data_IF_909918479724
#
_entry.id   IF_909918479724
#
_cell.length_a   1.000
_cell.length_b   1.000
_cell.length_c   1.000
_cell.angle_alpha   90.00
_cell.angle_beta   90.00
_cell.angle_gamma   90.00
#
_symmetry.space_group_name_H-M   'P 1'
#
loop_
_entity.id
_entity.type
_entity.pdbx_description
1 polymer ?
#
# COMPACT_ATOMS: atom_id res chain seq x y z
N UNK A 1 34.03 18.18 -34.39
CA UNK A 1 33.84 17.89 -32.64
C UNK A 1 32.45 17.80 -31.87
N UNK A 2 32.27 19.14 -32.43
CA UNK A 2 30.82 19.95 -31.47
C UNK A 2 29.84 19.19 -31.90
N UNK A 3 29.04 18.73 -33.23
CA UNK A 3 28.20 18.17 -33.29
C UNK A 3 28.00 16.45 -32.60
N UNK A 4 29.33 15.84 -32.44
CA UNK A 4 29.43 14.63 -31.65
C UNK A 4 29.05 14.95 -30.23
N UNK A 5 29.34 15.77 -29.70
CA UNK A 5 28.86 15.88 -27.64
C UNK A 5 27.74 16.38 -27.55
N UNK A 6 27.09 17.22 -29.05
CA UNK A 6 25.57 17.31 -28.73
C UNK A 6 24.54 15.78 -28.79
N UNK A 7 24.92 15.52 -29.54
CA UNK A 7 24.59 13.84 -29.79
C UNK A 7 24.35 13.14 -28.48
N UNK A 8 25.97 12.99 -28.28
CA UNK A 8 26.55 12.64 -26.82
C UNK A 8 25.33 12.78 -25.49
N UNK A 9 25.66 14.21 -25.84
CA UNK A 9 24.54 14.59 -24.26
C UNK A 9 23.19 14.47 -24.70
N UNK A 10 22.82 15.06 -25.95
CA UNK A 10 21.10 14.01 -25.67
C UNK A 10 20.90 12.57 -25.68
N UNK A 11 21.68 11.59 -26.12
CA UNK A 11 21.60 10.34 -25.69
C UNK A 11 22.11 10.25 -24.17
N UNK A 12 22.84 10.56 -23.57
CA UNK A 12 22.67 11.16 -21.64
C UNK A 12 21.62 11.21 -21.46
N UNK A 13 21.33 12.85 -21.63
CA UNK A 13 19.61 12.95 -20.93
C UNK A 13 18.53 12.14 -21.19
N UNK A 14 18.19 11.56 -22.29
CA UNK A 14 17.67 10.19 -22.67
C UNK A 14 17.58 9.32 -22.08
N UNK A 15 18.48 8.34 -22.00
CA UNK A 15 18.84 7.85 -21.12
C UNK A 15 18.20 7.57 -19.87
N UNK A 16 19.00 9.15 -19.37
CA UNK A 16 18.60 9.74 -17.51
C UNK A 16 17.39 9.61 -17.20
N UNK A 17 16.24 10.01 -18.13
CA UNK A 17 15.19 10.47 -17.96
C UNK A 17 14.38 8.82 -18.20
N UNK A 18 14.67 7.65 -19.12
CA UNK A 18 14.21 6.37 -19.05
C UNK A 18 14.90 6.06 -18.00
N UNK A 19 15.69 5.93 -17.23
CA UNK A 19 16.45 4.96 -16.39
C UNK A 19 15.38 5.74 -14.81
N UNK A 20 15.70 7.59 -14.94
CA UNK A 20 14.60 8.19 -13.81
C UNK A 20 12.92 7.16 -13.66
N UNK A 21 12.42 7.25 -14.80
CA UNK A 21 11.12 7.15 -14.90
C UNK A 21 10.79 6.05 -15.01
N UNK A 22 11.90 4.57 -15.23
CA UNK A 22 11.28 3.24 -14.89
C UNK A 22 12.04 2.82 -13.19
N UNK A 23 12.66 3.76 -12.68
CA UNK A 23 12.72 3.32 -11.26
C UNK A 23 12.07 4.10 -10.12
N UNK A 24 11.19 4.90 -10.81
CA UNK A 24 10.53 6.55 -9.44
C UNK A 24 9.25 5.54 -10.29
N UNK A 25 8.31 5.01 -11.05
CA UNK A 25 7.08 4.44 -10.90
C UNK A 25 7.14 3.33 -10.24
N UNK A 26 7.94 2.15 -9.94
CA UNK A 26 7.79 1.22 -9.01
C UNK A 26 7.96 1.92 -7.76
N UNK A 27 8.78 2.40 -7.19
CA UNK A 27 8.96 3.06 -6.47
C UNK A 27 7.78 3.90 -5.27
N UNK A 28 7.11 5.14 -6.32
CA UNK A 28 5.89 5.31 -6.30
C UNK A 28 4.24 4.40 -5.74
N UNK A 29 4.54 2.79 -6.31
CA UNK A 29 3.94 2.00 -6.14
C UNK A 29 4.61 1.60 -5.09
N UNK A 30 5.12 0.83 -4.33
CA UNK A 30 5.74 0.67 -3.30
C UNK A 30 5.38 1.92 -1.82
N UNK A 31 5.38 2.71 -2.04
CA UNK A 31 4.95 4.04 -1.01
C UNK A 31 3.76 3.84 -0.69
N UNK A 32 2.86 3.70 -2.19
CA UNK A 32 1.62 3.69 -1.58
C UNK A 32 1.42 2.13 -1.41
N UNK A 33 1.64 0.94 -1.79
CA UNK A 33 1.61 0.01 -0.69
C UNK A 33 1.43 0.19 1.09
N UNK A 34 2.90 0.96 1.07
CA UNK A 34 3.00 1.21 2.39
C UNK A 34 1.87 2.23 3.42
N UNK A 35 1.47 3.27 2.55
CA UNK A 35 0.59 3.93 2.83
C UNK A 35 -0.87 3.39 3.15
N UNK A 36 -1.58 2.54 2.58
CA UNK A 36 -2.04 1.37 2.16
C UNK A 36 -2.32 0.65 3.41
N UNK A 37 -0.80 -0.28 3.94
CA UNK A 37 -0.88 -1.19 4.45
C UNK A 37 -1.20 -0.44 6.51
N UNK A 38 0.13 0.93 6.14
CA UNK A 38 -0.18 1.59 7.73
C UNK A 38 -1.59 2.05 7.89
N UNK A 39 -2.42 2.89 6.61
CA UNK A 39 -3.67 2.81 7.50
C UNK A 39 -4.93 1.67 7.36
N UNK A 40 -4.40 0.61 7.30
CA UNK A 40 -5.17 -0.61 7.42
C UNK A 40 -4.75 -1.33 8.46
N UNK A 41 -3.66 -1.15 9.01
CA UNK A 41 -2.85 -1.69 10.69
C UNK A 41 -3.56 -0.48 11.81
N UNK A 42 -3.65 0.80 11.16
CA UNK A 42 -4.19 1.85 12.56
C UNK A 42 -6.03 1.35 12.61
N UNK A 43 -6.06 1.27 11.40
CA UNK A 43 -7.87 0.98 11.31
C UNK A 43 -8.31 -0.60 12.20
N UNK A 44 -7.47 -1.12 12.01
CA UNK A 44 -7.42 -2.57 12.39
C UNK A 44 -7.41 -2.38 13.94
N UNK A 45 -6.26 -1.65 14.54
CA UNK A 45 -6.21 -1.83 15.49
C UNK A 45 -7.03 -0.99 16.49
N UNK A 46 -7.70 0.11 16.00
CA UNK A 46 -8.61 0.74 16.67
C UNK A 46 -10.21 0.07 16.34
N UNK A 47 -10.30 -0.39 15.50
CA UNK A 47 -11.20 -1.50 15.51
C UNK A 47 -11.56 -2.43 16.73
N UNK A 48 -10.46 -3.66 16.56
CA UNK A 48 -9.88 -4.29 17.76
C UNK A 48 -10.24 -3.58 18.77
N UNK A 49 -9.94 -2.24 19.73
CA UNK A 49 -9.90 -1.77 20.45
C UNK A 49 -11.88 -1.54 21.05
N UNK A 50 -12.41 -1.14 20.15
CA UNK A 50 -13.63 -0.86 19.65
C UNK A 50 -14.49 -2.22 19.63
N UNK A 51 -14.33 -3.20 19.28
CA UNK A 51 -14.81 -4.47 19.40
C UNK A 51 -14.27 -5.39 19.93
N UNK A 52 -13.27 -5.49 21.10
CA UNK A 52 -12.91 -5.72 22.02
C UNK A 52 -13.08 -5.96 23.23
N UNK A 53 -14.27 -4.82 23.52
CA UNK A 53 -15.04 -4.54 24.51
C UNK A 53 -16.49 -5.76 24.28
N UNK A 54 -16.27 -5.70 23.08
CA UNK A 54 -17.58 -6.91 22.64
C UNK A 54 -16.96 -8.25 22.59
N UNK A 55 -15.88 -8.78 22.87
CA UNK A 55 -15.27 -9.95 22.80
C UNK A 55 -14.76 -10.33 21.38
N UNK A 56 -14.61 -9.37 20.75
CA UNK A 56 -14.79 -9.62 19.09
C UNK A 56 -12.74 -9.37 18.56
N UNK A 57 -12.62 -10.42 18.40
CA UNK A 57 -10.72 -9.76 17.84
C UNK A 57 -10.90 -10.39 16.55
N UNK A 58 -10.22 -9.15 15.28
CA UNK A 58 -9.88 -9.50 14.09
C UNK A 58 -8.62 -9.48 13.53
N UNK A 59 -8.20 -11.00 13.04
CA UNK A 59 -6.72 -10.98 13.52
C UNK A 59 -5.87 -10.17 12.42
N UNK A 60 -4.57 -9.65 13.13
CA UNK A 60 -3.71 -8.28 12.41
C UNK A 60 -2.91 -9.45 11.45
N UNK A 61 -3.06 -9.45 10.41
CA UNK A 61 -2.30 -10.22 9.70
C UNK A 61 -1.77 -9.13 8.09
N UNK A 62 -0.60 -9.59 7.50
CA UNK A 62 -0.26 -8.72 6.20
C UNK A 62 -1.80 -8.87 5.39
N UNK A 63 -2.75 -9.72 5.34
CA UNK A 63 -3.73 -9.73 4.68
C UNK A 63 -4.96 -9.08 4.81
N UNK A 64 -5.31 -8.74 6.25
CA UNK A 64 -6.37 -8.56 7.07
C UNK A 64 -6.00 -7.12 6.98
N UNK A 65 -4.66 -6.48 6.98
CA UNK A 65 -4.42 -5.24 7.03
C UNK A 65 -4.20 -4.55 5.80
N UNK A 66 -4.00 -5.50 4.64
CA UNK A 66 -4.03 -5.07 3.19
C UNK A 66 -5.65 -4.45 2.85
N UNK A 67 -6.40 -5.83 3.47
CA UNK A 67 -8.28 -5.72 3.09
C UNK A 67 -8.44 -4.12 4.02
N UNK A 68 -8.29 -4.22 4.86
CA UNK A 68 -8.84 -2.78 5.88
C UNK A 68 -8.00 -1.88 4.99
N UNK A 69 -6.36 -2.42 4.51
CA UNK A 69 -6.30 -0.58 4.35
C UNK A 69 -6.70 0.00 2.79
N UNK A 70 -7.09 -1.55 2.13
CA UNK A 70 -7.57 -1.08 0.90
C UNK A 70 -8.65 -1.05 0.51
N UNK A 71 -9.84 -1.28 1.64
CA UNK A 71 -11.23 -1.01 1.25
C UNK A 71 -11.41 -0.29 2.59
N UNK A 72 -10.82 0.20 3.39
CA UNK A 72 -10.80 0.88 4.88
C UNK A 72 -11.61 0.68 5.49
N UNK A 73 -12.80 1.27 5.72
CA UNK A 73 -14.16 1.30 6.65
C UNK A 73 -14.75 0.10 5.94
N UNK A 74 -15.29 -0.17 4.84
CA UNK A 74 -16.16 -1.04 4.25
C UNK A 74 -15.02 -2.48 4.64
N UNK A 75 -13.73 -2.39 4.24
CA UNK A 75 -12.90 -3.30 4.15
C UNK A 75 -13.00 -4.11 6.03
N UNK A 76 -12.98 -3.08 6.76
CA UNK A 76 -13.34 -3.35 8.49
C UNK A 76 -14.44 -4.00 8.74
N UNK A 77 -15.52 -3.73 8.23
CA UNK A 77 -17.07 -4.26 8.49
C UNK A 77 -16.96 -5.30 7.85
N UNK A 78 -16.29 -5.93 6.74
CA UNK A 78 -16.62 -7.59 5.91
C UNK A 78 -15.42 -8.09 6.69
N UNK A 79 -14.24 -8.02 7.24
CA UNK A 79 -13.53 -8.22 8.01
C UNK A 79 -14.35 -9.11 9.69
N UNK A 80 -14.42 -7.99 9.86
CA UNK A 80 -15.83 -8.52 11.10
C UNK A 80 -16.96 -9.66 11.25
N UNK A 81 -17.71 -8.97 9.97
CA UNK A 81 -18.74 -10.17 9.50
C UNK A 81 -18.31 -11.57 9.15
N UNK A 82 -17.00 -11.79 8.33
CA UNK A 82 -16.33 -12.79 8.16
C UNK A 82 -16.01 -13.68 9.62
N UNK A 83 -15.51 -12.77 10.68
CA UNK A 83 -14.98 -13.39 11.85
C UNK A 83 -16.42 -13.47 12.70
N UNK A 84 -17.23 -12.61 12.98
CA UNK A 84 -18.57 -13.58 13.03
C UNK A 84 -18.88 -14.72 12.59
N UNK A 85 -19.11 -14.68 11.79
CA UNK A 85 -19.73 -16.21 10.89
C UNK A 85 -19.01 -17.16 11.38
N UNK A 86 -16.93 -16.95 11.60
CA UNK A 86 -16.33 -18.65 11.24
C UNK A 86 -16.62 -18.78 12.80
N UNK A 87 -16.30 -17.56 13.75
CA UNK A 87 -16.69 -17.79 15.35
C UNK A 87 -17.85 -18.26 16.29
N UNK A 88 -19.18 -17.93 15.42
CA UNK A 88 -20.52 -17.83 15.50
C UNK A 88 -21.03 -19.55 15.22
#
# INVERSE_FOLDING_TARGET
MEWKLFLTGLAGLLGLYLVGTVLFRPLKFLIRLAVWALLGAVLLAAANVLLGHFGFHIAVNPVTIMTAGILQLPGVVLLALINYLYMG
#
